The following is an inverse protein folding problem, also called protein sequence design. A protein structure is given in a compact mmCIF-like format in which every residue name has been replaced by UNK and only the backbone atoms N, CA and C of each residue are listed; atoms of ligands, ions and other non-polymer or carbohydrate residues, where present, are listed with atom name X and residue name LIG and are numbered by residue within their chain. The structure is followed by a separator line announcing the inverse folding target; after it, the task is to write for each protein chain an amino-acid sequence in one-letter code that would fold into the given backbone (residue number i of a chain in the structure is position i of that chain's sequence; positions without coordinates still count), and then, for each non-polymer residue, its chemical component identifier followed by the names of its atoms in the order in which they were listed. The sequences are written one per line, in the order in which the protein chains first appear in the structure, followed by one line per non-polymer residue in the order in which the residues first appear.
data_IF_020280571725
#
_entry.id   IF_020280571725
#
_cell.length_a   1.000
_cell.length_b   1.000
_cell.length_c   1.000
_cell.angle_alpha   90.00
_cell.angle_beta   90.00
_cell.angle_gamma   90.00
#
_symmetry.space_group_name_H-M   'P 1'
#
loop_
_entity.id
_entity.type
_entity.pdbx_description
1 polymer ?
#
# COMPACT_ATOMS: atom_id res chain seq x y z
N UNK A 1 -38.85 -10.92 -5.76
CA UNK A 1 -38.78 -9.44 -6.39
C UNK A 1 -36.40 -9.28 -6.08
N UNK A 2 -36.44 -10.01 -7.07
CA UNK A 2 -34.79 -9.61 -7.01
C UNK A 2 -34.22 -8.60 -6.92
N UNK A 3 -33.82 -8.34 -6.25
CA UNK A 3 -32.81 -6.65 -6.45
C UNK A 3 -31.73 -6.86 -7.00
N UNK A 4 -31.46 -6.51 -8.07
CA UNK A 4 -30.17 -6.40 -8.85
C UNK A 4 -28.97 -5.58 -8.24
N UNK A 5 -28.23 -5.93 -7.54
CA UNK A 5 -27.05 -4.93 -7.02
C UNK A 5 -26.14 -4.59 -8.89
N UNK A 6 -26.43 -3.64 -8.98
CA UNK A 6 -25.50 -2.61 -9.85
C UNK A 6 -23.79 -3.11 -9.57
N UNK A 7 -23.45 -3.86 -10.32
CA UNK A 7 -21.96 -3.35 -10.66
C UNK A 7 -21.77 -2.60 -11.20
N UNK A 8 -21.48 -1.56 -10.44
CA UNK A 8 -20.44 -0.12 -10.48
C UNK A 8 -19.44 -0.94 -11.27
N UNK A 9 -19.31 -0.95 -12.51
CA UNK A 9 -17.88 -1.16 -13.61
C UNK A 9 -17.06 0.46 -13.33
N UNK A 10 -16.65 0.38 -12.31
CA UNK A 10 -15.56 1.16 -12.03
C UNK A 10 -14.59 1.00 -12.76
N UNK A 11 -14.82 1.01 -14.26
CA UNK A 11 -13.89 1.86 -15.35
C UNK A 11 -13.08 3.24 -14.68
N UNK A 12 -12.72 3.23 -13.47
CA UNK A 12 -11.96 4.16 -13.07
C UNK A 12 -10.45 3.53 -13.43
N UNK A 13 -10.36 3.89 -14.63
CA UNK A 13 -8.61 4.32 -15.28
C UNK A 13 -9.05 5.85 -14.39
N UNK A 14 -7.84 5.64 -13.19
CA UNK A 14 -7.04 6.85 -12.77
C UNK A 14 -7.14 7.70 -14.19
N UNK A 15 -7.67 8.68 -14.25
CA UNK A 15 -7.72 9.54 -15.25
C UNK A 15 -6.51 9.91 -15.58
N UNK A 16 -6.27 9.86 -16.53
CA UNK A 16 -4.11 10.09 -16.76
C UNK A 16 -4.03 11.22 -15.96
N UNK A 17 -3.85 11.43 -14.89
CA UNK A 17 -3.32 12.96 -14.73
C UNK A 17 -2.38 13.17 -15.80
N UNK A 18 -2.65 14.71 -16.22
CA UNK A 18 -1.65 15.13 -17.15
C UNK A 18 -0.53 15.37 -16.98
N UNK A 19 -0.05 14.76 -16.18
CA UNK A 19 1.76 14.72 -15.71
C UNK A 19 1.91 13.29 -16.02
N UNK A 20 2.51 13.29 -17.36
CA UNK A 20 3.05 12.58 -18.41
C UNK A 20 2.98 10.62 -17.99
N UNK A 21 2.18 10.11 -18.44
CA UNK A 21 1.60 8.34 -18.08
C UNK A 21 3.10 7.68 -18.00
N UNK A 22 4.03 7.51 -16.32
CA UNK A 22 4.54 6.87 -16.29
C UNK A 22 4.31 5.26 -16.03
N UNK A 23 4.78 4.68 -16.51
CA UNK A 23 4.85 2.93 -16.00
C UNK A 23 4.17 2.69 -14.59
N UNK A 24 2.93 2.19 -14.16
CA UNK A 24 2.35 1.65 -12.87
C UNK A 24 1.93 2.88 -12.13
N UNK A 25 1.24 3.20 -12.86
CA UNK A 25 0.11 4.71 -12.35
C UNK A 25 -1.61 3.67 -12.80
N UNK A 26 -1.77 2.58 -13.17
CA UNK A 26 -2.92 2.58 -13.40
C UNK A 26 -3.09 1.23 -13.00
N UNK A 27 -4.23 1.32 -12.08
CA UNK A 27 -4.42 -0.15 -11.73
C UNK A 27 -6.29 -0.58 -12.34
N UNK A 28 -5.53 -1.75 -12.76
CA UNK A 28 -7.20 -2.50 -13.55
C UNK A 28 -7.59 -3.58 -12.92
N UNK A 29 -9.08 -2.91 -12.38
CA UNK A 29 -10.23 -3.98 -11.53
C UNK A 29 -11.06 -4.56 -12.76
N UNK A 30 -10.73 -5.89 -12.19
CA UNK A 30 -11.46 -6.55 -13.27
C UNK A 30 -12.59 -7.42 -12.79
N UNK A 31 -13.85 -7.59 -12.44
CA UNK A 31 -14.77 -8.45 -11.70
C UNK A 31 -14.70 -9.71 -12.77
N UNK A 32 -14.69 -11.13 -11.94
CA UNK A 32 -14.25 -12.36 -12.15
C UNK A 32 -15.19 -13.43 -11.91
N UNK A 33 -16.28 -13.83 -11.89
CA UNK A 33 -17.35 -14.51 -11.63
C UNK A 33 -17.13 -15.89 -11.04
N UNK A 34 -15.13 -16.65 -11.67
CA UNK A 34 -15.16 -17.98 -11.69
C UNK A 34 -13.48 -17.46 -10.62
N UNK A 35 -13.16 -16.91 -9.71
CA UNK A 35 -11.90 -16.16 -9.69
C UNK A 35 -11.70 -17.66 -8.71
N UNK A 36 -10.85 -18.54 -8.17
CA UNK A 36 -10.86 -19.43 -6.97
C UNK A 36 -10.25 -18.58 -5.72
N UNK A 37 -11.29 -18.57 -4.91
CA UNK A 37 -10.86 -17.88 -3.61
C UNK A 37 -9.67 -17.62 -3.13
N UNK A 38 -8.93 -16.52 -3.13
CA UNK A 38 -7.67 -16.07 -3.13
C UNK A 38 -6.88 -16.51 -1.62
N UNK A 39 -5.73 -17.12 -1.78
CA UNK A 39 -4.99 -17.65 -0.40
C UNK A 39 -4.55 -16.74 -0.04
N UNK A 40 -4.89 -16.13 0.98
CA UNK A 40 -4.22 -14.91 1.60
C UNK A 40 -2.56 -15.17 2.62
N UNK A 41 -2.30 -14.44 2.08
CA UNK A 41 -0.99 -14.60 2.94
C UNK A 41 0.37 -15.88 2.60
N UNK A 42 0.05 -16.13 1.00
CA UNK A 42 0.79 -17.72 0.76
C UNK A 42 1.89 -16.82 -0.21
N UNK A 43 3.08 -17.06 -0.27
CA UNK A 43 4.28 -16.60 -1.00
C UNK A 43 3.92 -16.98 -2.49
N UNK A 44 4.35 -15.67 -3.05
CA UNK A 44 4.08 -15.57 -4.59
C UNK A 44 2.66 -14.87 -4.77
N UNK A 45 1.92 -14.50 -3.44
CA UNK A 45 0.59 -13.45 -4.08
C UNK A 45 1.13 -11.95 -3.46
N UNK A 46 0.34 -11.32 -4.20
CA UNK A 46 0.62 -9.46 -4.18
C UNK A 46 -0.01 -9.36 -2.78
N UNK A 47 1.02 -8.75 -1.58
CA UNK A 47 0.50 -8.35 -0.55
C UNK A 47 -0.55 -7.54 -0.39
N UNK A 48 -0.11 -6.38 -1.14
CA UNK A 48 -0.69 -4.57 -1.03
C UNK A 48 -0.65 -4.31 -2.32
N UNK A 49 -1.51 -3.02 -2.73
CA UNK A 49 -1.17 -2.50 -3.84
C UNK A 49 -1.05 -0.98 -3.09
N UNK A 50 0.26 0.14 -3.47
CA UNK A 50 -0.06 0.92 -2.26
C UNK A 50 -0.12 2.35 -3.61
N UNK A 51 -0.96 3.31 -2.85
CA UNK A 51 -1.06 4.54 -3.95
C UNK A 51 -0.26 5.58 -2.88
N UNK A 52 0.08 6.59 -3.54
CA UNK A 52 0.88 7.18 -3.15
C UNK A 52 0.10 8.55 -2.91
N UNK A 53 0.45 8.98 -1.58
CA UNK A 53 0.42 10.37 -1.26
C UNK A 53 1.27 11.59 -1.21
N UNK A 54 1.11 12.66 -1.54
CA UNK A 54 2.35 13.94 -1.09
C UNK A 54 2.61 13.85 -0.05
N UNK A 55 1.82 14.24 1.32
CA UNK A 55 1.70 14.28 2.43
C UNK A 55 1.14 13.81 2.99
N UNK A 56 1.22 14.42 4.47
CA UNK A 56 -0.04 13.37 5.42
C UNK A 56 -0.71 14.10 5.49
N UNK A 57 -1.30 15.14 4.79
CA UNK A 57 -3.04 16.52 4.65
C UNK A 57 -3.16 15.34 3.35
N UNK A 58 -2.27 15.24 2.26
CA UNK A 58 -3.17 14.29 1.04
C UNK A 58 -3.61 13.14 1.50
N UNK A 59 -2.69 12.55 2.34
CA UNK A 59 -3.37 11.19 2.55
C UNK A 59 -4.46 10.94 3.49
N UNK A 60 -4.44 12.11 4.63
CA UNK A 60 -5.72 12.27 5.55
C UNK A 60 -6.98 12.89 4.40
N UNK A 61 -7.08 13.47 3.68
CA UNK A 61 -8.00 13.89 2.67
C UNK A 61 -8.73 12.16 1.79
N UNK A 62 -7.56 11.45 1.33
CA UNK A 62 -7.60 10.22 0.73
C UNK A 62 -8.79 9.00 1.64
N UNK A 63 -7.96 9.37 2.85
CA UNK A 63 -8.56 8.32 4.03
C UNK A 63 -10.25 9.20 4.85
N UNK A 64 -10.06 10.14 4.36
CA UNK A 64 -11.83 10.58 4.46
C UNK A 64 -12.31 10.56 3.47
N UNK A 65 -12.07 10.37 2.41
CA UNK A 65 -12.87 9.77 1.31
C UNK A 65 -13.46 8.61 1.36
N UNK A 66 -12.21 7.53 1.67
CA UNK A 66 -12.58 6.29 1.82
C UNK A 66 -13.91 5.91 2.93
N UNK A 67 -13.73 6.75 4.39
CA UNK A 67 -14.57 6.55 5.23
C UNK A 67 -15.81 6.90 4.85
N UNK A 68 -16.22 8.08 3.83
CA UNK A 68 -17.27 8.87 3.16
C UNK A 68 -17.78 7.59 2.90
N UNK A 69 -17.32 6.61 1.70
CA UNK A 69 -17.77 5.59 1.21
C UNK A 69 -17.78 3.90 2.04
N UNK A 70 -17.94 4.47 3.38
CA UNK A 70 -17.78 3.10 4.04
C UNK A 70 -17.27 2.06 4.24
N UNK A 71 -16.13 2.39 4.01
CA UNK A 71 -14.33 1.79 4.01
C UNK A 71 -13.95 1.60 5.36
N UNK A 72 -13.19 1.01 5.65
CA UNK A 72 -12.95 1.28 7.10
C UNK A 72 -11.02 1.22 7.12
N UNK A 73 -10.80 2.31 6.68
CA UNK A 73 -8.93 2.54 6.70
C UNK A 73 -8.65 2.42 7.82
N UNK A 74 -7.33 2.27 8.01
CA UNK A 74 -6.41 1.89 9.49
C UNK A 74 -6.27 3.47 10.11
N UNK A 75 -5.41 3.97 11.08
CA UNK A 75 -5.09 5.05 11.56
C UNK A 75 -3.84 5.24 10.73
N UNK A 76 -3.19 5.84 10.64
CA UNK A 76 -1.66 6.23 10.41
C UNK A 76 -0.82 5.55 10.70
N UNK A 77 -0.11 4.45 10.65
CA UNK A 77 1.04 3.75 10.59
C UNK A 77 2.42 4.74 10.45
N UNK A 78 3.30 4.95 11.48
CA UNK A 78 4.51 5.11 11.41
C UNK A 78 5.59 4.14 10.54
N UNK A 79 5.78 3.91 9.42
CA UNK A 79 6.75 3.15 8.43
C UNK A 79 8.33 3.30 8.80
N UNK A 80 8.66 4.19 9.48
CA UNK A 80 10.18 5.04 9.51
C UNK A 80 10.34 5.93 8.22
N UNK A 81 10.36 5.22 6.98
CA UNK A 81 10.58 5.99 6.29
C UNK A 81 9.40 7.33 5.42
N UNK A 82 8.15 6.46 5.65
CA UNK A 82 7.07 6.76 5.10
C UNK A 82 5.76 6.65 6.20
N UNK A 83 4.71 7.06 6.01
CA UNK A 83 3.55 6.63 7.06
C UNK A 83 2.72 6.07 5.93
N UNK A 84 1.70 5.25 6.41
CA UNK A 84 0.87 4.36 5.60
C UNK A 84 -0.61 4.30 6.05
N UNK A 85 -1.73 4.50 5.64
CA UNK A 85 -3.08 3.71 5.99
C UNK A 85 -3.58 2.78 5.08
N UNK A 86 -4.07 1.56 5.50
CA UNK A 86 -4.32 0.52 4.83
C UNK A 86 -5.97 -0.01 5.15
N UNK A 87 -6.43 -0.30 4.10
CA UNK A 87 -7.81 -0.60 4.15
C UNK A 87 -7.85 -1.64 2.76
N UNK A 88 -8.94 -2.73 2.83
CA UNK A 88 -9.64 -3.66 2.45
C UNK A 88 -10.84 -2.99 1.52
N UNK A 89 -10.36 -3.59 -0.02
CA UNK A 89 -11.81 -3.00 -1.26
C UNK A 89 -12.68 -4.26 -0.61
N UNK A 90 -13.92 -4.41 -0.88
CA UNK A 90 -14.98 -5.45 -0.42
C UNK A 90 -14.78 -6.57 -0.69
N UNK A 91 -14.06 -7.17 -2.00
CA UNK A 91 -13.22 -8.78 -2.04
C UNK A 91 -12.77 -8.73 -1.18
N UNK A 92 -11.85 -8.06 -0.49
CA UNK A 92 -11.01 -8.56 0.23
C UNK A 92 -9.45 -7.92 -0.24
N UNK A 93 -9.01 -7.14 -1.37
CA UNK A 93 -7.69 -6.73 -1.74
C UNK A 93 -7.53 -5.73 -0.86
N UNK A 94 -5.98 -5.91 -0.46
CA UNK A 94 -5.45 -4.95 0.51
C UNK A 94 -4.81 -3.73 -0.44
N UNK A 95 -5.53 -2.42 -0.04
CA UNK A 95 -4.89 -1.39 -0.57
C UNK A 95 -3.85 -0.50 0.95
N UNK A 96 -3.00 0.44 0.26
CA UNK A 96 -2.00 1.15 1.01
C UNK A 96 -2.19 2.57 0.57
N UNK A 97 -2.26 3.56 1.10
CA UNK A 97 -2.46 5.10 0.78
C UNK A 97 -0.64 5.42 2.02
N UNK A 98 0.35 5.37 0.77
CA UNK A 98 1.57 5.72 1.21
C UNK A 98 1.89 7.20 1.45
N UNK A 99 2.61 8.19 2.31
CA UNK A 99 3.17 9.13 1.73
C UNK A 99 4.56 9.08 1.56
N UNK A 100 4.90 10.29 0.68
CA UNK A 100 6.41 10.36 0.37
C UNK A 100 7.50 10.38 1.16
N UNK A 101 7.35 11.14 2.21
CA UNK A 101 7.70 11.85 3.27
C UNK A 101 8.13 10.58 4.78
N UNK A 102 8.84 10.88 5.51
CA UNK A 102 10.42 11.88 5.10
C UNK A 102 11.12 10.96 4.10
N UNK A 103 10.78 9.91 3.67
CA UNK A 103 11.88 9.05 2.78
C UNK A 103 12.67 8.34 3.22
N UNK A 104 13.27 7.21 2.21
CA UNK A 104 14.25 6.58 2.80
C UNK A 104 15.69 7.36 3.09
N UNK A 105 16.02 8.01 2.87
CA UNK A 105 17.10 9.42 3.27
C UNK A 105 17.15 9.80 4.75
N UNK A 106 16.21 9.40 5.42
CA UNK A 106 15.76 9.78 6.84
C UNK A 106 16.78 8.82 7.71
N UNK A 107 17.39 7.53 7.52
CA UNK A 107 18.10 6.61 8.24
C UNK A 107 19.60 6.32 7.44
N UNK A 108 19.55 6.88 6.40
CA UNK A 108 20.99 6.28 5.29
C UNK A 108 21.54 7.24 4.31
N UNK A 109 22.39 7.92 4.03
CA UNK A 109 22.97 8.75 2.45
C UNK A 109 22.08 8.12 1.48
N UNK A 110 21.92 8.47 0.53
CA UNK A 110 21.52 8.36 -0.76
C UNK A 110 22.26 7.72 -1.16
N UNK A 111 23.44 7.59 -1.27
CA UNK A 111 24.88 6.23 -1.90
C UNK A 111 24.73 5.30 -1.51
N UNK A 112 24.23 5.33 -0.25
CA UNK A 112 24.22 3.74 0.68
C UNK A 112 23.30 3.23 0.71
N UNK A 113 22.30 3.84 0.30
CA UNK A 113 20.51 3.23 -0.09
C UNK A 113 20.34 1.78 -0.62
N UNK A 114 20.36 0.81 0.78
CA UNK A 114 19.80 -0.42 0.15
C UNK A 114 21.42 -1.47 0.65
N UNK A 115 22.85 -0.46 0.69
CA UNK A 115 23.62 -1.42 1.18
C UNK A 115 23.53 -1.99 2.05
N UNK A 116 22.83 -2.01 3.48
CA UNK A 116 22.67 -2.27 4.78
C UNK A 116 21.01 -2.18 5.56
N UNK A 117 20.75 -3.53 6.00
CA UNK A 117 19.79 -3.57 6.63
C UNK A 117 19.05 -2.37 8.24
N UNK A 118 18.49 -1.68 7.35
CA UNK A 118 17.80 -0.71 8.51
C UNK A 118 16.95 -1.14 8.95
N UNK A 119 16.66 -0.65 10.55
CA UNK A 119 15.49 -1.13 11.15
C UNK A 119 14.85 0.12 12.06
N UNK A 120 13.66 0.18 11.96
CA UNK A 120 12.73 1.23 12.74
C UNK A 120 13.48 1.10 14.08
N UNK A 121 13.60 2.65 14.72
CA UNK A 121 14.80 2.77 16.20
C UNK A 121 13.67 1.51 17.36
N UNK A 122 12.43 1.86 17.31
CA UNK A 122 11.95 0.63 18.06
C UNK A 122 12.21 -0.75 17.67
N UNK A 123 12.87 -0.73 16.94
CA UNK A 123 13.75 -2.28 16.51
C UNK A 123 15.02 -2.74 16.69
N UNK A 124 15.91 -1.16 17.34
CA UNK A 124 16.68 -1.22 17.84
C UNK A 124 17.98 -2.16 18.64
N UNK A 125 17.04 -2.75 19.42
CA UNK A 125 17.47 -3.68 20.93
C UNK A 125 17.27 -4.80 20.16
N UNK A 126 16.56 -5.43 19.14
CA UNK A 126 16.57 -6.73 18.61
C UNK A 126 17.23 -6.94 16.77
N UNK A 127 17.96 -5.72 17.02
CA UNK A 127 18.79 -5.99 15.94
C UNK A 127 19.44 -7.62 15.45
N UNK A 128 20.32 -7.93 16.20
CA UNK A 128 20.89 -9.08 16.00
C UNK A 128 20.50 -10.54 15.79
N UNK A 129 18.61 -10.44 16.60
CA UNK A 129 17.90 -11.31 16.41
C UNK A 129 17.07 -11.25 14.86
N UNK A 130 17.08 -9.87 14.87
CA UNK A 130 16.05 -9.98 13.44
C UNK A 130 17.06 -10.17 12.49
N UNK A 131 18.55 -9.93 12.07
CA UNK A 131 19.29 -10.27 11.03
C UNK A 131 19.40 -12.01 11.36
N UNK A 132 19.53 -12.21 12.56
CA UNK A 132 19.94 -13.55 12.31
C UNK A 132 18.97 -14.68 11.41
N UNK A 133 17.55 -14.19 11.66
CA UNK A 133 16.20 -14.34 11.61
C UNK A 133 15.96 -14.80 9.62
N UNK A 134 16.46 -13.46 9.23
CA UNK A 134 16.05 -13.09 7.57
C UNK A 134 17.07 -14.24 6.90
N UNK A 135 16.57 -14.89 5.82
CA UNK A 135 17.26 -15.29 4.79
C UNK A 135 18.59 -14.23 4.34
N UNK A 136 19.82 -15.02 3.56
CA UNK A 136 20.61 -14.70 3.08
C UNK A 136 20.35 -13.58 2.25
N UNK A 137 20.93 -12.33 1.81
CA UNK A 137 20.97 -11.67 0.65
C UNK A 137 21.80 -12.72 -0.46
N UNK A 138 20.71 -12.52 -1.67
CA UNK A 138 20.76 -12.95 -2.93
C UNK A 138 21.93 -12.28 -3.56
#
# INVERSE_FOLDING_TARGET
MSANAGVHQVTGGLERDRAGGDLGTVVDVRAAADMPGRPQGRGGCVHHVAFRAADDAAQAEMVAVLKAQGLRPTEQVNRCCFRSAYFREPDGVLFEIATDGPGFTVNEPKEMLGNAIKLPLWYGSRRAEIVAALPPPR
#
